data_IF_213685787587
#
_entry.id   IF_213685787587
#
_cell.length_a   1.000
_cell.length_b   1.000
_cell.length_c   1.000
_cell.angle_alpha   90.00
_cell.angle_beta   90.00
_cell.angle_gamma   90.00
#
_symmetry.space_group_name_H-M   'P 1'
#
loop_
_entity.id
_entity.type
_entity.pdbx_description
1 polymer ?
#
# COMPACT_ATOMS: atom_id res chain seq x y z
N UNK A 1 7.88 16.20 -6.91
CA UNK A 1 6.26 16.96 -6.74
C UNK A 1 5.06 15.38 -7.62
N UNK A 2 4.52 15.16 -6.06
CA UNK A 2 3.63 14.35 -6.08
C UNK A 2 2.11 14.84 -6.69
N UNK A 3 1.50 14.08 -7.99
CA UNK A 3 0.45 14.24 -8.02
C UNK A 3 -0.40 13.52 -8.46
N UNK A 4 -1.65 13.79 -8.60
CA UNK A 4 -2.66 12.60 -8.74
C UNK A 4 -3.21 12.42 -9.86
N UNK A 5 -3.52 11.48 -10.13
CA UNK A 5 -3.94 10.97 -12.17
C UNK A 5 -5.38 10.41 -12.06
N UNK A 6 -6.25 11.27 -13.11
CA UNK A 6 -7.36 10.05 -13.45
C UNK A 6 -7.23 9.16 -13.68
N UNK A 7 -6.31 8.72 -14.56
CA UNK A 7 -5.99 7.40 -15.34
C UNK A 7 -4.57 7.27 -16.03
N UNK A 8 -3.90 6.03 -15.97
CA UNK A 8 -3.00 5.66 -16.51
C UNK A 8 -2.85 4.82 -17.52
N UNK A 9 -1.66 5.82 -18.46
CA UNK A 9 -1.58 4.94 -20.21
C UNK A 9 -0.31 4.44 -20.11
N UNK A 10 -0.18 3.43 -21.22
CA UNK A 10 0.80 3.05 -21.28
C UNK A 10 2.30 4.04 -22.01
N UNK A 11 1.25 4.69 -22.70
CA UNK A 11 2.76 5.60 -23.14
C UNK A 11 3.62 6.64 -21.87
N UNK A 12 2.65 6.85 -20.88
CA UNK A 12 3.17 7.43 -19.56
C UNK A 12 4.57 6.89 -18.66
N UNK A 13 4.08 5.34 -18.81
CA UNK A 13 5.53 4.64 -18.07
C UNK A 13 6.93 4.66 -19.13
N UNK A 14 6.93 5.71 -20.37
CA UNK A 14 7.84 5.76 -20.97
C UNK A 14 8.73 7.01 -20.97
N UNK A 15 9.38 7.41 -19.83
CA UNK A 15 10.00 8.92 -19.66
C UNK A 15 11.24 8.95 -20.65
N UNK A 16 11.28 9.08 -21.83
CA UNK A 16 12.11 9.18 -22.91
C UNK A 16 13.73 9.55 -21.79
N UNK A 17 14.65 8.72 -22.04
CA UNK A 17 15.64 8.89 -21.37
C UNK A 17 16.20 8.01 -20.10
N UNK A 18 15.08 7.57 -19.46
CA UNK A 18 15.36 6.81 -18.07
C UNK A 18 15.07 5.33 -18.27
N UNK A 19 15.87 4.39 -17.48
CA UNK A 19 15.48 3.30 -17.91
C UNK A 19 14.17 2.79 -16.74
N UNK A 20 13.67 2.07 -17.01
CA UNK A 20 12.26 1.76 -16.19
C UNK A 20 12.00 0.39 -15.15
N UNK A 21 11.57 0.23 -14.64
CA UNK A 21 11.35 -0.71 -13.71
C UNK A 21 9.95 -0.91 -12.95
N UNK A 22 9.87 -1.88 -12.97
CA UNK A 22 8.60 -2.71 -11.86
C UNK A 22 9.14 -3.12 -10.40
N UNK A 23 8.91 -2.59 -9.24
CA UNK A 23 9.21 -3.41 -7.77
C UNK A 23 8.32 -3.77 -7.53
N UNK A 24 7.74 -5.18 -7.30
CA UNK A 24 6.86 -6.13 -7.37
C UNK A 24 6.75 -6.58 -5.50
N UNK A 25 5.72 -6.62 -5.51
CA UNK A 25 5.30 -7.27 -4.15
C UNK A 25 4.88 -8.45 -3.72
N UNK A 26 5.74 -9.59 -3.50
CA UNK A 26 5.53 -10.65 -3.91
C UNK A 26 4.67 -11.50 -3.15
N UNK A 27 4.47 -11.53 -2.04
CA UNK A 27 3.26 -12.03 -1.05
C UNK A 27 2.02 -11.63 -1.40
N UNK A 28 1.78 -10.17 -2.07
CA UNK A 28 0.63 -9.77 -2.64
C UNK A 28 -0.01 -10.67 -4.18
N UNK A 29 1.44 -10.59 -5.00
CA UNK A 29 1.34 -11.06 -6.34
C UNK A 29 1.34 -12.78 -6.17
N UNK A 30 2.07 -13.36 -5.39
CA UNK A 30 1.50 -14.87 -5.05
C UNK A 30 0.78 -15.45 -5.20
N UNK A 31 -0.41 -14.61 -3.90
CA UNK A 31 -1.90 -14.53 -3.57
C UNK A 31 -2.09 -14.69 -5.21
N UNK A 32 -2.38 -13.88 -5.62
CA UNK A 32 -3.04 -13.33 -6.65
C UNK A 32 -2.81 -14.33 -7.97
N UNK A 33 -1.36 -14.83 -8.30
CA UNK A 33 -1.02 -15.93 -8.79
C UNK A 33 -1.22 -17.17 -8.73
N UNK A 34 -1.63 -17.19 -6.96
CA UNK A 34 -2.31 -18.95 -7.24
C UNK A 34 -3.82 -18.89 -7.08
N UNK A 35 -4.85 -17.31 -7.18
CA UNK A 35 -5.71 -17.37 -7.52
C UNK A 35 -6.59 -17.39 -9.34
N UNK A 36 -5.45 -17.86 -10.32
CA UNK A 36 -5.28 -17.49 -11.41
C UNK A 36 -5.36 -19.14 -12.02
N UNK A 37 -6.31 -20.05 -12.46
CA UNK A 37 -6.51 -20.98 -12.93
C UNK A 37 -5.22 -21.94 -13.60
N UNK A 38 -4.97 -20.94 -14.64
CA UNK A 38 -4.53 -21.33 -16.02
C UNK A 38 -2.76 -20.92 -15.16
N UNK A 39 -2.43 -20.20 -14.55
CA UNK A 39 -0.93 -19.74 -14.11
C UNK A 39 -0.53 -20.57 -12.73
N UNK A 40 -1.68 -21.59 -11.74
CA UNK A 40 -0.76 -22.25 -10.60
C UNK A 40 -0.14 -23.26 -11.00
N UNK A 41 0.82 -23.43 -11.81
CA UNK A 41 1.88 -24.44 -12.08
C UNK A 41 3.30 -23.44 -11.66
N UNK A 42 3.08 -22.02 -11.48
CA UNK A 42 4.03 -21.14 -11.24
C UNK A 42 4.71 -21.20 -9.57
N UNK A 43 5.62 -21.18 -8.94
CA UNK A 43 5.94 -21.46 -8.01
C UNK A 43 5.76 -20.14 -7.35
N UNK A 44 6.49 -19.14 -8.01
CA UNK A 44 6.39 -17.40 -7.48
C UNK A 44 6.17 -16.55 -8.31
N UNK A 45 5.90 -15.36 -8.41
CA UNK A 45 5.54 -14.06 -9.05
C UNK A 45 7.59 -13.78 -10.06
N UNK A 46 8.34 -14.18 -9.48
CA UNK A 46 9.77 -13.91 -9.82
C UNK A 46 10.02 -15.20 -11.27
N UNK A 47 9.45 -16.57 -10.84
CA UNK A 47 9.58 -17.43 -11.85
C UNK A 47 8.11 -17.07 -13.19
N UNK A 48 6.98 -15.93 -12.56
CA UNK A 48 6.04 -15.75 -13.58
C UNK A 48 7.22 -14.83 -15.03
N UNK A 49 7.31 -13.88 -13.67
CA UNK A 49 8.26 -12.93 -15.11
C UNK A 49 9.38 -13.32 -15.82
N UNK A 50 10.07 -14.23 -15.36
CA UNK A 50 11.16 -14.99 -16.13
C UNK A 50 10.71 -16.01 -17.09
N UNK A 51 9.17 -16.08 -17.22
CA UNK A 51 8.47 -17.09 -17.80
C UNK A 51 7.88 -15.95 -19.07
N UNK A 52 7.49 -14.88 -18.61
CA UNK A 52 6.15 -14.60 -19.66
C UNK A 52 7.37 -13.62 -20.34
N UNK A 53 8.68 -13.15 -19.72
CA UNK A 53 9.74 -12.10 -20.24
C UNK A 53 11.00 -12.77 -20.25
N UNK A 54 11.58 -13.35 -20.94
CA UNK A 54 12.81 -14.37 -20.30
C UNK A 54 14.36 -13.45 -20.45
N UNK A 55 13.97 -12.13 -21.54
CA UNK A 55 15.18 -11.60 -21.41
C UNK A 55 15.33 -10.65 -19.93
N UNK A 56 14.31 -10.30 -19.32
CA UNK A 56 14.09 -9.25 -18.17
C UNK A 56 14.66 -9.59 -17.43
N UNK A 57 15.93 -8.82 -17.08
CA UNK A 57 16.92 -8.94 -15.70
C UNK A 57 15.72 -8.64 -14.26
N UNK A 58 16.28 -9.50 -13.30
CA UNK A 58 15.37 -8.83 -12.17
C UNK A 58 16.12 -9.23 -10.91
N UNK A 59 16.35 -8.34 -9.51
CA UNK A 59 16.88 -8.44 -8.52
C UNK A 59 15.84 -8.21 -7.51
N UNK A 60 16.27 -9.01 -6.65
CA UNK A 60 15.32 -9.54 -5.69
C UNK A 60 16.10 -8.51 -4.20
N UNK A 61 15.11 -7.57 -3.78
CA UNK A 61 15.71 -6.74 -3.15
C UNK A 61 16.37 -7.03 -1.47
N UNK A 62 15.96 -8.09 -0.84
CA UNK A 62 16.43 -8.87 0.19
C UNK A 62 18.15 -9.89 0.27
N UNK A 63 18.36 -10.04 -1.21
CA UNK A 63 19.59 -10.78 -1.01
C UNK A 63 20.37 -9.64 -0.74
N UNK A 64 21.58 -10.34 -0.15
CA UNK A 64 22.67 -9.90 0.40
C UNK A 64 22.18 -8.70 1.70
N UNK A 65 21.40 -8.51 2.63
CA UNK A 65 20.44 -7.86 3.30
C UNK A 65 20.27 -9.06 4.69
N UNK A 66 20.06 -8.62 6.04
CA UNK A 66 19.07 -9.44 6.98
C UNK A 66 18.62 -10.64 6.83
N UNK A 67 17.48 -9.70 5.57
CA UNK A 67 16.54 -10.90 4.95
C UNK A 67 17.20 -11.90 4.28
N UNK A 68 18.54 -12.08 3.53
CA UNK A 68 18.89 -12.67 2.78
C UNK A 68 18.16 -14.45 2.04
N UNK A 69 18.30 -15.03 3.43
CA UNK A 69 17.87 -16.01 3.90
C UNK A 69 16.10 -16.44 3.74
N UNK A 70 15.47 -15.32 3.31
CA UNK A 70 13.79 -15.15 2.73
C UNK A 70 13.87 -14.60 1.88
N UNK A 71 14.59 -14.30 0.71
CA UNK A 71 14.88 -13.49 -0.34
C UNK A 71 13.57 -13.86 -0.99
N UNK A 72 13.23 -15.00 -1.47
CA UNK A 72 12.25 -15.33 -2.57
C UNK A 72 10.89 -14.67 -2.27
N UNK A 73 10.55 -14.25 -0.76
CA UNK A 73 9.26 -13.56 -0.56
C UNK A 73 9.58 -12.19 0.18
N UNK A 74 10.48 -11.75 -0.58
CA UNK A 74 10.91 -10.25 -0.14
C UNK A 74 10.73 -9.57 -1.87
N UNK A 75 10.46 -8.52 -1.52
CA UNK A 75 10.24 -7.73 -2.98
C UNK A 75 11.50 -7.79 -4.08
N UNK A 76 10.93 -7.72 -5.37
CA UNK A 76 11.61 -8.18 -6.34
C UNK A 76 11.71 -6.68 -7.24
N UNK A 77 12.74 -6.62 -8.16
CA UNK A 77 12.63 -5.47 -9.14
C UNK A 77 13.20 -5.94 -10.10
N UNK A 78 12.17 -5.74 -11.46
CA UNK A 78 12.41 -5.88 -12.60
C UNK A 78 12.51 -4.99 -13.80
N UNK A 79 13.41 -5.50 -14.41
CA UNK A 79 13.78 -4.43 -15.74
C UNK A 79 12.90 -4.41 -16.22
N UNK A 80 11.77 -3.25 -16.61
CA UNK A 80 10.80 -3.10 -17.48
C UNK A 80 10.60 -2.61 -18.77
N UNK A 81 10.24 -2.90 -20.26
CA UNK A 81 10.07 -2.09 -21.10
C UNK A 81 8.93 -2.14 -21.56
N UNK A 82 9.02 -0.92 -22.48
CA UNK A 82 7.61 -0.77 -23.15
C UNK A 82 6.79 -2.37 -24.15
N UNK A 83 7.63 -2.58 -24.79
CA UNK A 83 7.16 -3.64 -25.65
C UNK A 83 7.04 -4.97 -24.78
N UNK A 84 7.83 -4.78 -23.51
CA UNK A 84 7.00 -6.13 -22.47
C UNK A 84 6.01 -6.41 -22.26
N UNK A 85 5.78 -7.86 -22.50
CA UNK A 85 4.46 -8.46 -21.97
C UNK A 85 3.75 -8.25 -20.70
N UNK A 86 4.89 -7.53 -19.76
CA UNK A 86 4.64 -7.28 -18.38
C UNK A 86 3.63 -5.97 -18.38
N UNK A 87 3.51 -5.37 -19.22
CA UNK A 87 2.90 -3.84 -19.37
C UNK A 87 1.32 -4.13 -18.84
N UNK A 88 0.74 -5.07 -19.76
CA UNK A 88 -0.37 -5.32 -19.24
C UNK A 88 -0.71 -5.75 -18.08
N UNK A 89 0.31 -6.48 -17.46
CA UNK A 89 -0.14 -7.28 -16.08
C UNK A 89 0.26 -5.96 -14.82
N UNK A 90 1.06 -5.04 -15.19
CA UNK A 90 1.64 -3.85 -14.12
C UNK A 90 0.18 -2.92 -14.02
N UNK A 91 -0.48 -2.42 -15.27
CA UNK A 91 -1.48 -1.59 -15.01
C UNK A 91 -2.54 -2.52 -14.60
N UNK A 92 -3.51 -3.62 -14.75
CA UNK A 92 -4.16 -4.52 -14.17
C UNK A 92 -4.03 -5.98 -14.45
N UNK A 93 -3.51 -6.58 -13.84
CA UNK A 93 -4.32 -6.46 -12.05
C UNK A 93 -2.96 -6.28 -11.46
N UNK A 94 -2.06 -6.27 -11.55
CA UNK A 94 -0.79 -6.17 -10.81
C UNK A 94 -1.04 -4.61 -9.54
N UNK A 95 -1.03 -3.14 -10.11
CA UNK A 95 -1.12 -2.24 -9.71
C UNK A 95 -2.26 -2.00 -8.86
N UNK A 96 -3.77 -2.39 -9.47
CA UNK A 96 -5.01 -2.55 -8.69
C UNK A 96 -4.97 -3.86 -7.28
N UNK A 97 -3.92 -4.99 -7.34
CA UNK A 97 -3.75 -5.02 -6.04
C UNK A 97 -2.76 -4.56 -5.03
N UNK A 98 -2.42 -3.71 -5.70
CA UNK A 98 -0.93 -2.77 -4.46
C UNK A 98 -0.19 -3.67 -4.62
N UNK A 99 0.43 -4.39 -5.64
CA UNK A 99 1.48 -5.70 -5.56
C UNK A 99 2.53 -4.74 -6.62
N UNK A 100 2.22 -3.55 -7.42
CA UNK A 100 3.49 -2.87 -8.23
C UNK A 100 3.52 -1.65 -8.23
N UNK A 101 4.69 -1.50 -8.22
CA UNK A 101 4.84 0.19 -8.15
C UNK A 101 5.90 0.13 -9.64
N UNK A 102 5.62 1.22 -10.20
CA UNK A 102 6.50 1.61 -11.39
C UNK A 102 7.30 2.34 -10.96
N UNK A 103 9.06 2.53 -11.52
CA UNK A 103 10.28 3.37 -11.43
C UNK A 103 11.05 3.58 -12.70
N UNK A 104 11.56 4.60 -12.54
CA UNK A 104 11.79 5.36 -13.70
C UNK A 104 13.29 5.99 -12.83
N UNK A 105 14.62 5.70 -13.48
CA UNK A 105 15.98 6.21 -13.12
C UNK A 105 16.83 6.35 -14.22
N UNK A 106 17.63 7.35 -14.21
CA UNK A 106 18.91 7.05 -15.05
C UNK A 106 19.91 6.12 -14.73
N UNK A 107 19.84 5.77 -13.64
CA UNK A 107 20.70 4.63 -12.93
C UNK A 107 20.73 3.39 -13.45
N UNK A 108 21.45 2.37 -13.27
CA UNK A 108 20.94 0.61 -13.42
C UNK A 108 20.50 0.48 -12.40
N UNK A 109 19.77 -1.15 -12.78
CA UNK A 109 18.95 -1.52 -11.75
C UNK A 109 19.92 -2.22 -10.55
N UNK A 110 20.96 -1.91 -10.81
CA UNK A 110 22.19 -2.62 -9.26
C UNK A 110 22.13 -1.30 -8.42
N UNK A 111 22.01 0.01 -9.20
CA UNK A 111 22.22 1.00 -8.32
C UNK A 111 20.83 1.18 -7.63
N UNK A 112 19.63 1.17 -8.50
CA UNK A 112 18.32 0.94 -7.53
C UNK A 112 17.68 -0.16 -6.47
N UNK A 113 18.57 -1.14 -6.94
CA UNK A 113 18.26 -2.14 -5.70
C UNK A 113 19.53 -1.86 -4.56
N UNK A 114 20.29 -1.06 -4.69
CA UNK A 114 21.28 -0.56 -4.04
C UNK A 114 20.88 0.60 -2.75
N UNK A 115 19.73 1.51 -4.04
CA UNK A 115 19.33 2.59 -2.92
C UNK A 115 18.31 1.54 -2.38
N UNK A 116 17.34 0.59 -2.67
CA UNK A 116 15.95 0.29 -1.96
C UNK A 116 16.45 -0.50 -0.44
N UNK A 117 17.64 -1.21 -0.71
CA UNK A 117 18.57 -1.90 0.61
C UNK A 117 18.95 -1.16 1.40
N UNK A 118 19.53 0.38 1.05
CA UNK A 118 20.00 1.09 1.62
C UNK A 118 18.87 1.93 2.69
N UNK A 119 17.46 2.21 2.49
CA UNK A 119 16.33 2.60 2.82
C UNK A 119 15.40 1.15 3.38
N UNK A 120 15.59 -0.01 3.22
CA UNK A 120 15.12 -1.15 3.71
C UNK A 120 15.14 -1.02 5.26
N UNK A 121 15.67 -0.30 6.34
CA UNK A 121 15.28 0.04 7.24
C UNK A 121 15.92 1.86 7.53
N UNK A 122 14.72 2.52 8.27
CA UNK A 122 14.91 3.87 8.48
C UNK A 122 14.81 4.07 9.90
N UNK A 123 15.53 5.37 10.40
CA UNK A 123 15.49 5.52 11.75
C UNK A 123 14.06 6.46 12.26
N UNK A 124 13.58 6.19 13.40
CA UNK A 124 12.34 6.78 13.90
C UNK A 124 13.18 7.91 14.25
N UNK A 125 11.72 8.78 14.87
CA UNK A 125 12.41 10.24 15.64
C UNK A 125 12.81 10.34 17.02
N UNK A 126 12.64 8.46 17.10
CA UNK A 126 13.04 7.95 18.85
C UNK A 126 14.28 6.98 18.58
N UNK A 127 14.85 6.85 17.96
CA UNK A 127 16.52 6.41 17.46
C UNK A 127 15.59 5.11 17.12
N UNK A 128 14.54 4.33 17.30
CA UNK A 128 14.12 2.93 16.95
C UNK A 128 13.89 2.76 15.35
N UNK A 129 14.72 1.40 14.99
CA UNK A 129 14.74 1.12 13.28
C UNK A 129 13.29 0.55 13.07
N UNK A 130 12.83 0.98 11.98
CA UNK A 130 11.44 0.65 11.29
C UNK A 130 12.05 0.31 10.18
N UNK A 131 11.12 -1.06 9.14
CA UNK A 131 11.11 -0.99 7.93
C UNK A 131 10.56 -0.57 7.59
N UNK A 132 11.43 -0.37 6.44
CA UNK A 132 10.80 1.35 5.14
C UNK A 132 10.41 0.46 4.12
N UNK A 133 9.17 0.22 3.42
CA UNK A 133 8.56 -0.56 2.21
C UNK A 133 8.04 0.25 1.12
N UNK A 134 9.28 0.87 0.32
CA UNK A 134 8.80 1.66 -1.00
C UNK A 134 7.55 1.01 -1.56
N UNK A 135 7.16 -0.45 -1.51
CA UNK A 135 6.20 -1.23 -2.57
C UNK A 135 4.96 -0.76 -1.77
N UNK A 136 4.85 -0.32 -0.48
CA UNK A 136 3.64 -0.28 0.06
C UNK A 136 2.78 1.10 -0.09
N UNK A 137 1.85 0.61 -0.78
CA UNK A 137 1.28 1.61 -2.11
C UNK A 137 0.41 2.71 -0.99
N UNK A 138 -0.17 1.98 0.02
CA UNK A 138 -1.18 2.67 0.67
C UNK A 138 -0.32 3.90 1.96
N UNK A 139 0.94 4.19 2.44
CA UNK A 139 1.68 4.70 3.16
C UNK A 139 2.06 5.34 2.07
N UNK A 140 2.72 5.32 1.03
CA UNK A 140 3.84 5.91 0.07
C UNK A 140 3.80 7.56 -0.41
N UNK A 141 1.56 7.58 -0.67
CA UNK A 141 1.64 8.99 -0.64
C UNK A 141 1.51 9.72 0.49
N UNK A 142 1.57 9.49 1.66
CA UNK A 142 1.47 10.06 2.76
C UNK A 142 2.77 10.42 3.29
N UNK A 143 3.80 9.12 3.25
CA UNK A 143 5.06 9.69 3.22
C UNK A 143 5.86 10.92 2.05
N UNK A 144 5.72 10.66 0.79
CA UNK A 144 6.20 11.51 0.53
C UNK A 144 5.50 13.05 -0.10
N UNK A 145 4.29 13.29 0.77
CA UNK A 145 3.48 14.66 1.01
C UNK A 145 4.01 15.14 2.46
N UNK A 146 4.49 14.29 3.34
CA UNK A 146 5.30 14.88 4.42
C UNK A 146 6.55 15.32 4.30
N UNK A 147 7.19 14.88 3.14
CA UNK A 147 9.01 15.07 2.70
C UNK A 147 9.07 16.27 2.46
N UNK A 148 9.90 17.05 2.28
CA UNK A 148 10.45 18.33 1.76
C UNK A 148 10.74 17.62 0.98
N UNK A 149 10.84 18.14 -0.87
CA UNK A 149 11.86 17.40 -2.03
C UNK A 149 13.10 17.04 -1.85
N UNK A 150 13.95 17.46 -0.99
CA UNK A 150 15.38 17.17 -1.19
C UNK A 150 15.34 16.10 0.06
N UNK A 151 14.09 15.99 1.20
CA UNK A 151 14.42 14.61 1.99
C UNK A 151 14.02 13.50 1.45
N UNK A 152 12.36 13.77 0.53
CA UNK A 152 12.04 12.76 -0.56
C UNK A 152 13.54 12.26 -1.42
N UNK A 153 13.92 13.63 -2.09
CA UNK A 153 15.16 12.68 -2.76
C UNK A 153 16.52 12.03 -1.72
N UNK A 154 16.74 12.55 -1.03
CA UNK A 154 17.36 11.67 -0.22
C UNK A 154 16.80 10.20 0.37
N UNK A 155 15.93 10.10 0.88
CA UNK A 155 15.09 8.88 0.71
C UNK A 155 15.28 7.92 -0.41
N UNK A 156 14.51 8.42 -1.42
CA UNK A 156 14.48 7.58 -3.04
C UNK A 156 15.58 7.82 -3.81
N UNK A 157 16.76 8.61 -3.81
CA UNK A 157 18.44 8.32 -3.84
C UNK A 157 17.84 8.51 -5.81
N UNK A 158 18.49 7.40 -6.43
CA UNK A 158 18.36 7.63 -8.14
C UNK A 158 17.26 7.27 -8.53
N UNK A 159 16.62 7.03 -7.98
CA UNK A 159 14.70 6.73 -8.67
C UNK A 159 14.22 8.03 -8.49
N UNK A 160 13.99 8.54 -9.95
CA UNK A 160 13.63 9.79 -10.18
C UNK A 160 11.98 9.91 -10.08
N UNK A 161 11.30 8.98 -10.76
CA UNK A 161 10.11 8.99 -10.49
C UNK A 161 9.38 7.55 -10.00
N UNK A 162 8.01 7.66 -9.62
CA UNK A 162 7.27 6.64 -9.20
C UNK A 162 5.91 6.56 -9.69
N UNK A 163 5.54 5.81 -10.07
CA UNK A 163 4.09 5.81 -10.34
C UNK A 163 3.11 4.20 -9.52
N UNK A 164 2.18 4.65 -8.85
CA UNK A 164 1.58 3.44 -8.26
C UNK A 164 -0.08 4.00 -8.48
N UNK A 165 -0.82 2.52 -7.77
CA UNK A 165 -1.77 2.70 -7.91
C UNK A 165 -2.44 2.48 -6.65
N UNK A 166 -3.29 3.66 -5.64
CA UNK A 166 -3.66 2.97 -4.19
C UNK A 166 -4.93 2.72 -4.38
N UNK A 167 -5.73 1.64 -3.42
CA UNK A 167 -6.95 1.18 -3.07
C UNK A 167 -7.68 2.29 -2.38
N UNK A 168 -8.66 2.56 -3.05
CA UNK A 168 -9.51 3.45 -1.59
C UNK A 168 -10.47 2.50 -1.78
N UNK A 169 -10.70 1.53 -1.26
CA UNK A 169 -11.36 0.38 -1.15
C UNK A 169 -11.98 -0.31 -2.24
N UNK A 170 -13.63 0.14 -3.38
CA UNK A 170 -14.13 -0.04 -4.24
C UNK A 170 -13.37 1.04 -5.40
N UNK A 171 -12.96 2.32 -4.61
CA UNK A 171 -12.42 2.69 -5.53
C UNK A 171 -10.42 3.01 -5.60
N UNK A 172 -10.35 3.78 -6.27
CA UNK A 172 -8.92 3.59 -6.87
C UNK A 172 -8.22 5.39 -7.63
N UNK A 173 -6.84 5.74 -6.56
CA UNK A 173 -6.22 6.76 -6.95
C UNK A 173 -5.17 6.36 -7.91
N UNK A 174 -4.60 6.84 -8.88
CA UNK A 174 -2.95 6.80 -9.35
C UNK A 174 -2.32 7.85 -9.07
N UNK A 175 -1.24 7.66 -8.28
CA UNK A 175 -0.69 8.63 -8.39
C UNK A 175 1.01 8.70 -9.14
N UNK A 176 1.51 9.89 -9.18
CA UNK A 176 2.65 10.08 -9.49
C UNK A 176 3.59 10.93 -8.88
N UNK A 177 4.83 10.86 -8.52
CA UNK A 177 5.66 11.56 -7.76
C UNK A 177 6.90 11.80 -8.88
N UNK A 178 7.37 12.88 -8.64
CA UNK A 178 8.36 13.15 -9.61
C UNK A 178 9.58 14.03 -8.90
N UNK A 179 11.15 13.56 -9.03
CA UNK A 179 11.66 14.49 -8.08
C UNK A 179 12.25 15.60 -8.84
N UNK A 180 12.39 16.84 -8.12
CA UNK A 180 13.11 17.65 -8.88
C UNK A 180 15.08 17.23 -9.74
N UNK A 181 15.18 18.15 -10.79
CA UNK A 181 16.33 17.78 -11.62
C UNK A 181 17.29 18.12 -10.58
N UNK A 182 18.16 16.98 -10.88
CA UNK A 182 19.49 17.09 -9.20
C UNK A 182 20.47 15.68 -9.61
N UNK A 183 21.37 15.90 -9.31
CA UNK A 183 22.29 14.72 -8.84
C UNK A 183 21.35 14.24 -7.73
N UNK A 184 20.94 12.12 -7.64
CA UNK A 184 20.26 11.57 -7.24
C UNK A 184 21.12 10.46 -6.82
N UNK A 185 22.18 9.97 -5.67
CA UNK A 185 22.95 9.61 -5.45
C UNK A 185 22.42 8.58 -4.47
N UNK A 186 22.80 7.23 -4.63
CA UNK A 186 22.36 6.56 -3.41
C UNK A 186 22.94 6.80 -2.32
N UNK A 187 21.57 6.79 -1.28
CA UNK A 187 21.95 7.29 0.20
C UNK A 187 21.47 6.02 1.23
N UNK A 188 21.88 6.22 2.13
CA UNK A 188 21.66 5.08 3.59
C UNK A 188 21.54 6.10 4.57
N UNK A 189 20.68 5.33 5.79
CA UNK A 189 20.59 5.74 6.95
C UNK A 189 19.69 6.85 6.99
N UNK A 190 18.39 7.04 6.46
CA UNK A 190 17.82 7.89 6.59
C UNK A 190 16.68 7.78 8.02
N UNK A 191 16.26 9.25 8.34
CA UNK A 191 15.65 9.34 9.94
C UNK A 191 14.67 10.00 9.53
N UNK A 192 13.61 9.92 10.02
CA UNK A 192 12.22 10.91 10.22
C UNK A 192 11.91 11.70 11.24
N UNK A 193 12.02 12.83 10.98
CA UNK A 193 11.86 13.33 11.90
C UNK A 193 10.35 13.63 12.74
N UNK A 194 9.97 14.13 13.86
CA UNK A 194 9.05 13.98 14.51
C UNK A 194 7.45 15.02 13.77
N UNK A 195 8.18 16.03 13.10
CA UNK A 195 7.20 16.76 12.50
C UNK A 195 6.57 16.02 10.77
N UNK A 196 7.82 15.15 10.60
CA UNK A 196 7.47 14.33 9.36
C UNK A 196 6.47 12.49 10.18
N UNK A 197 6.58 12.02 10.68
CA UNK A 197 6.14 11.24 11.78
C UNK A 197 4.59 11.94 11.90
N UNK A 198 4.10 13.01 12.43
CA UNK A 198 2.84 13.19 12.86
C UNK A 198 2.32 13.39 11.02
N UNK A 199 2.93 14.27 10.25
CA UNK A 199 2.38 14.47 8.91
C UNK A 199 2.12 13.13 8.11
N UNK A 200 2.98 11.82 8.45
CA UNK A 200 2.65 10.75 8.12
C UNK A 200 1.43 9.95 8.88
N UNK A 201 1.09 10.18 9.71
CA UNK A 201 0.05 9.81 10.83
C UNK A 201 -1.32 10.53 10.37
N UNK A 202 -1.35 11.68 10.27
CA UNK A 202 -2.15 12.50 9.95
C UNK A 202 -2.96 12.33 8.39
N UNK A 203 -1.68 11.99 7.46
CA UNK A 203 -1.81 11.39 6.19
C UNK A 203 -2.43 10.08 5.82
N UNK A 204 -1.97 9.15 7.07
CA UNK A 204 -2.49 7.53 6.70
C UNK A 204 -3.89 7.69 7.22
N UNK A 205 -4.23 8.29 8.42
CA UNK A 205 -5.79 8.89 8.79
C UNK A 205 -6.63 9.09 8.05
N UNK A 206 -6.45 10.32 7.00
CA UNK A 206 -7.05 10.22 5.96
C UNK A 206 -7.18 9.61 4.73
N UNK A 207 -5.95 9.07 4.85
CA UNK A 207 -6.43 8.11 3.78
C UNK A 207 -7.27 6.78 3.99
N UNK A 208 -7.49 6.53 5.13
CA UNK A 208 -8.05 5.98 6.09
C UNK A 208 -9.78 5.78 6.02
N UNK A 209 -9.49 7.56 6.38
CA UNK A 209 -11.03 7.72 6.17
C UNK A 209 -11.75 8.13 5.27
N UNK A 210 -10.96 7.84 3.91
CA UNK A 210 -11.54 8.15 2.73
C UNK A 210 -12.00 6.75 2.41
N UNK A 211 -11.48 5.98 2.59
CA UNK A 211 -11.19 4.65 2.21
C UNK A 211 -12.81 3.98 2.77
N UNK A 212 -12.95 4.42 3.90
CA UNK A 212 -13.95 4.25 4.52
C UNK A 212 -15.55 4.44 4.27
N UNK A 213 -15.13 5.95 3.46
CA UNK A 213 -16.10 6.44 3.01
C UNK A 213 -16.23 6.24 1.91
N UNK A 214 -15.77 5.41 1.14
CA UNK A 214 -16.21 4.52 -0.72
C UNK A 214 -16.71 3.60 -0.14
N UNK A 215 -15.94 2.53 0.73
CA UNK A 215 -17.06 1.50 0.96
C UNK A 215 -18.31 1.73 1.53
N UNK A 216 -18.43 2.38 2.69
CA UNK A 216 -20.01 3.45 2.99
C UNK A 216 -20.73 3.69 2.00
N UNK A 217 -20.60 3.97 0.65
CA UNK A 217 -21.25 4.54 -0.07
C UNK A 217 -21.77 3.43 -0.89
N UNK A 218 -20.79 2.47 -0.84
CA UNK A 218 -21.43 1.03 -1.82
C UNK A 218 -22.17 0.41 -0.93
N UNK A 219 -22.10 0.31 0.36
CA UNK A 219 -23.27 -0.30 1.16
C UNK A 219 -24.31 -0.65 0.75
N UNK A 220 -25.02 -1.80 0.68
CA UNK A 220 -26.41 -2.08 -0.29
C UNK A 220 -27.20 -1.50 0.30
N UNK A 221 -27.31 -1.35 1.54
CA UNK A 221 -28.12 -0.55 2.77
C UNK A 221 -27.54 0.72 2.88
N UNK A 222 -28.20 1.81 1.75
CA UNK A 222 -28.15 3.29 1.87
C UNK A 222 -28.24 4.19 3.20
N UNK A 223 -27.20 4.21 3.93
CA UNK A 223 -28.08 4.71 5.34
C UNK A 223 -28.73 6.39 4.55
N UNK A 224 -29.84 6.75 4.92
CA UNK A 224 -30.26 7.68 4.80
C UNK A 224 -29.45 9.16 4.82
N UNK A 225 -28.09 9.01 5.47
CA UNK A 225 -27.42 10.00 5.83
C UNK A 225 -26.26 10.27 5.08
N UNK A 226 -25.57 11.45 4.66
CA UNK A 226 -24.19 11.41 3.78
C UNK A 226 -23.40 10.55 4.04
N UNK A 227 -22.50 9.84 3.51
CA UNK A 227 -21.56 8.49 3.58
C UNK A 227 -20.37 9.16 4.52
N UNK A 228 -20.16 10.45 4.04
CA UNK A 228 -18.64 11.50 4.54
C UNK A 228 -19.07 11.54 6.04
N UNK A 229 -20.14 11.82 6.41
CA UNK A 229 -21.00 11.88 7.92
C UNK A 229 -21.06 11.16 8.88
N UNK A 230 -21.61 9.96 8.20
CA UNK A 230 -21.57 8.84 8.98
C UNK A 230 -20.49 8.16 9.26
N UNK A 231 -19.45 8.04 8.54
CA UNK A 231 -17.71 7.51 8.52
C UNK A 231 -17.27 8.07 9.82
N UNK A 232 -17.16 9.41 9.89
CA UNK A 232 -16.76 10.28 10.49
C UNK A 232 -17.69 10.42 11.71
N UNK A 233 -18.55 9.87 12.27
CA UNK A 233 -19.49 10.19 13.21
C UNK A 233 -18.98 8.40 13.90
N UNK A 234 -19.21 7.27 12.87
CA UNK A 234 -18.49 5.72 13.88
C UNK A 234 -17.32 5.93 13.44
N UNK A 235 -16.41 6.16 13.17
CA UNK A 235 -14.78 6.62 13.47
C UNK A 235 -14.62 7.21 14.89
N UNK A 236 -15.44 8.27 14.88
CA UNK A 236 -15.58 9.20 16.62
C UNK A 236 -15.29 8.56 17.32
N UNK A 237 -16.68 7.48 17.25
CA UNK A 237 -17.27 6.96 18.27
C UNK A 237 -16.14 5.53 18.53
N UNK A 238 -15.65 5.08 17.78
CA UNK A 238 -15.04 4.06 17.79
C UNK A 238 -13.85 4.62 18.43
N UNK A 239 -13.08 5.76 18.17
CA UNK A 239 -11.85 6.06 18.71
C UNK A 239 -12.02 6.53 19.94
N UNK A 240 -13.45 6.84 20.48
CA UNK A 240 -13.49 7.20 21.91
C UNK A 240 -14.31 5.97 23.02
N UNK A 241 -13.83 4.71 21.97
CA UNK A 241 -14.53 3.26 22.63
C UNK A 241 -13.19 2.89 22.73
N UNK A 242 -11.41 3.84 22.57
CA UNK A 242 -10.20 2.96 22.55
C UNK A 242 -9.62 2.30 21.27
N UNK A 243 -10.79 2.22 20.21
CA UNK A 243 -10.23 1.72 18.98
C UNK A 243 -9.15 2.68 18.76
N UNK A 244 -7.83 2.07 18.20
CA UNK A 244 -6.56 3.55 17.79
C UNK A 244 -6.08 2.18 16.50
N UNK A 245 -5.97 1.05 16.60
CA UNK A 245 -5.43 0.40 15.65
C UNK A 245 -5.83 0.37 14.17
N UNK A 246 -5.72 0.43 12.88
CA UNK A 246 -6.30 0.52 12.01
C UNK A 246 -7.63 -0.73 11.54
N UNK A 247 -6.35 -1.98 11.50
CA UNK A 247 -6.53 -3.37 11.87
C UNK A 247 -8.17 -3.55 12.37
N UNK A 248 -8.09 -3.28 13.68
CA UNK A 248 -9.13 -3.15 14.45
C UNK A 248 -10.08 -2.35 13.96
N UNK A 249 -10.30 -0.88 13.97
CA UNK A 249 -11.07 0.04 13.11
C UNK A 249 -11.99 -0.74 11.56
N UNK A 250 -11.24 -1.18 10.67
CA UNK A 250 -11.82 -1.57 9.81
C UNK A 250 -12.93 -2.80 10.07
N UNK A 251 -12.36 -4.08 11.05
CA UNK A 251 -13.60 -4.91 11.38
C UNK A 251 -14.94 -4.19 12.28
N UNK A 252 -14.85 -3.20 12.80
CA UNK A 252 -15.45 -2.61 13.89
C UNK A 252 -16.46 -2.20 13.03
N UNK A 253 -16.31 -1.52 11.89
CA UNK A 253 -16.59 -0.06 10.97
C UNK A 253 -17.47 -1.05 9.85
N UNK A 254 -16.96 -2.45 9.81
CA UNK A 254 -17.26 -3.71 8.82
C UNK A 254 -18.62 -4.45 9.30
N UNK A 255 -18.69 -4.30 10.86
CA UNK A 255 -19.78 -4.65 12.02
C UNK A 255 -20.93 -3.40 12.00
N UNK A 256 -20.40 -2.30 12.21
CA UNK A 256 -21.63 -1.22 11.86
C UNK A 256 -22.49 -0.67 10.51
N UNK A 257 -21.77 -1.80 9.19
CA UNK A 257 -22.20 -1.56 8.07
C UNK A 257 -22.84 -2.49 7.12
N UNK A 258 -22.20 -3.96 8.72
CA UNK A 258 -23.34 -4.92 8.84
C UNK A 258 -24.76 -5.40 8.26
N UNK A 259 -25.65 -5.81 7.38
CA UNK A 259 -26.70 -5.80 7.11
C UNK A 259 -27.39 -6.07 8.01
N UNK A 260 -27.32 -6.89 8.84
CA UNK A 260 -27.79 -7.28 10.64
C UNK A 260 -27.78 -6.23 11.77
N UNK A 261 -27.09 -5.28 11.33
CA UNK A 261 -26.50 -4.58 12.33
C UNK A 261 -28.05 -3.84 12.84
N UNK A 262 -28.79 -2.98 12.45
CA UNK A 262 -30.07 -2.62 12.06
C UNK A 262 -30.77 -3.18 13.56
N UNK A 263 -30.96 -4.73 13.56
CA UNK A 263 -31.73 -5.96 14.08
C UNK A 263 -30.92 -6.08 15.44
N UNK A 264 -29.61 -5.95 15.42
CA UNK A 264 -29.02 -6.21 16.41
C UNK A 264 -27.99 -4.90 17.11
N UNK A 265 -28.37 -3.35 16.57
CA UNK A 265 -27.73 -2.39 17.28
C UNK A 265 -27.01 -2.35 18.73
N UNK A 266 -27.97 -2.56 19.68
CA UNK A 266 -27.68 -3.11 21.10
C UNK A 266 -26.97 -3.62 21.33
N UNK A 267 -27.10 -4.87 21.18
CA UNK A 267 -25.53 -5.90 21.24
C UNK A 267 -24.40 -5.68 20.78
N UNK A 268 -24.36 -5.09 19.18
CA UNK A 268 -23.24 -4.89 18.91
C UNK A 268 -22.58 -3.61 19.27
N UNK A 269 -23.60 -2.75 19.95
CA UNK A 269 -22.78 -1.41 20.45
C UNK A 269 -22.22 -1.96 21.57
N UNK A 270 -23.06 -2.53 22.43
CA UNK A 270 -22.43 -3.34 23.59
C UNK A 270 -21.67 -3.92 24.18
N UNK A 271 -21.10 -4.80 22.55
CA UNK A 271 -19.97 -5.60 22.61
C UNK A 271 -18.35 -5.17 21.87
N UNK A 272 -18.94 -3.76 21.18
CA UNK A 272 -17.28 -2.97 21.27
C UNK A 272 -17.02 -2.13 21.86
N UNK A 273 -17.96 -1.93 23.36
CA UNK A 273 -17.87 -1.28 24.22
C UNK A 273 -17.16 -2.06 25.34
N UNK A 274 -17.39 -3.45 25.28
CA UNK A 274 -16.74 -3.97 26.47
C UNK A 274 -15.70 -3.98 26.59
N UNK A 275 -14.98 -3.31 27.93
CA UNK A 275 -14.07 -2.77 28.37
C UNK A 275 -12.72 -3.63 28.95
N UNK A 276 -13.42 -5.10 28.93
CA UNK A 276 -12.96 -6.25 29.85
C UNK A 276 -12.18 -7.04 28.54
N UNK A 277 -12.80 -6.44 27.19
CA UNK A 277 -11.42 -7.18 25.96
C UNK A 277 -10.73 -6.23 25.29
N UNK A 278 -9.67 -6.54 24.55
CA UNK A 278 -9.08 -5.73 23.94
C UNK A 278 -9.40 -5.32 22.53
N UNK A 279 -9.44 -4.27 22.03
CA UNK A 279 -10.20 -4.06 20.78
C UNK A 279 -10.34 -4.62 19.72
N UNK A 280 -9.15 -5.27 19.26
CA UNK A 280 -9.35 -6.57 18.22
C UNK A 280 -10.54 -7.18 18.75
N UNK A 281 -10.27 -8.03 19.56
CA UNK A 281 -11.45 -9.40 20.43
C UNK A 281 -12.83 -8.58 20.05
N UNK A 282 -13.05 -7.44 20.42
CA UNK A 282 -14.59 -6.88 20.56
C UNK A 282 -14.93 -6.54 19.33
N UNK A 283 -14.55 -6.27 18.10
CA UNK A 283 -14.49 -6.08 17.18
C UNK A 283 -14.92 -7.42 16.34
N UNK A 284 -14.16 -8.22 16.86
CA UNK A 284 -13.86 -9.90 16.36
C UNK A 284 -15.33 -10.22 16.86
N UNK A 285 -15.80 -10.15 18.27
CA UNK A 285 -17.04 -10.76 18.32
C UNK A 285 -18.28 -10.31 18.21
N UNK A 286 -18.20 -8.99 17.58
CA UNK A 286 -19.39 -8.11 17.36
C UNK A 286 -19.50 -8.54 16.06
N UNK A 287 -18.49 -8.67 14.71
CA UNK A 287 -18.76 -9.46 13.52
C UNK A 287 -19.22 -10.41 13.61
N UNK A 288 -18.95 -11.86 14.75
CA UNK A 288 -19.13 -13.12 14.73
C UNK A 288 -20.94 -13.17 15.22
N UNK A 289 -21.56 -12.26 16.27
CA UNK A 289 -22.28 -11.89 16.53
C UNK A 289 -23.35 -11.86 15.31
N UNK A 290 -22.88 -10.66 14.50
CA UNK A 290 -23.95 -10.25 13.11
C UNK A 290 -23.55 -11.65 11.60
N UNK A 291 -22.76 -12.39 11.76
CA UNK A 291 -22.74 -13.20 11.09
C UNK A 291 -23.63 -14.64 11.67
N UNK A 292 -24.06 -14.46 12.97
CA UNK A 292 -24.34 -15.89 13.34
C UNK A 292 -26.43 -15.72 13.38
N UNK A 293 -26.69 -14.09 13.37
CA UNK A 293 -27.86 -13.57 13.51
C UNK A 293 -28.60 -12.53 11.98
N UNK A 294 -27.37 -12.88 11.20
CA UNK A 294 -27.99 -12.87 9.32
C UNK A 294 -28.59 -13.97 8.98
N UNK A 295 -28.19 -14.94 9.68
CA UNK A 295 -28.91 -16.59 8.79
C UNK A 295 -30.30 -16.92 9.28
#
# INVERSE_FOLDING_TARGET
MLIALDQMTQPELHPPSLATFLLLETEILDEWLARQPDLRERANIGDFVRKVDYATSLRWVWSDTEYDSHYPVGPVLVQYQSDSRLSGFFIDPWASTGGAVFLASSRSIDEVVAQLRAVLFVLMPNGNKARFRVQETTALASVLRALEPFRAAALLGPIQELIWRESLGPAHQWWRYRQPDGPHPVQGGFQFNHAEMSAIDAGLTDHHFHKHVAITRQAPHSFRDDPRRQTRVWMDQLNSWGFKEFSHLDIALDALRHPAYRRCAATVVALLQDTALTPGARAARAMNHLMTEGH
#
